data_IF_664568462127
#
_entry.id   IF_664568462127
#
_cell.length_a   1.000
_cell.length_b   1.000
_cell.length_c   1.000
_cell.angle_alpha   90.00
_cell.angle_beta   90.00
_cell.angle_gamma   90.00
#
_symmetry.space_group_name_H-M   'P 1'
#
loop_
_entity.id
_entity.type
_entity.pdbx_description
1 polymer ?
#
# COMPACT_ATOMS: atom_id res chain seq x y z
N UNK A 1 -9.31 28.35 17.06
CA UNK A 1 -8.93 27.04 17.03
C UNK A 1 -7.57 26.65 17.51
N UNK A 2 -7.33 26.04 18.55
CA UNK A 2 -5.71 25.88 19.13
C UNK A 2 -4.82 25.31 17.82
N UNK A 3 -3.50 25.16 17.90
CA UNK A 3 -2.73 25.37 17.10
C UNK A 3 -2.97 23.77 16.69
N UNK A 4 -3.14 22.89 17.40
CA UNK A 4 -3.51 21.59 17.30
C UNK A 4 -4.57 21.19 16.05
N UNK A 5 -5.58 21.82 16.31
CA UNK A 5 -6.59 21.59 15.75
C UNK A 5 -6.43 22.16 14.23
N UNK A 6 -5.88 22.81 13.84
CA UNK A 6 -5.65 23.91 13.04
C UNK A 6 -4.60 22.61 12.22
N UNK A 7 -3.05 21.84 12.92
CA UNK A 7 -2.49 21.07 12.61
C UNK A 7 -3.48 19.64 11.51
N UNK A 8 -4.53 18.97 12.73
CA UNK A 8 -5.08 18.08 12.59
C UNK A 8 -6.04 18.75 11.27
N UNK A 9 -6.82 19.64 10.89
CA UNK A 9 -7.25 20.22 9.70
C UNK A 9 -6.42 19.93 8.59
N UNK A 10 -5.16 20.60 8.45
CA UNK A 10 -4.29 20.59 7.43
C UNK A 10 -3.31 18.96 7.07
N UNK A 11 -3.44 18.13 8.69
CA UNK A 11 -3.09 16.77 7.85
C UNK A 11 -4.23 16.00 7.02
N UNK A 12 -5.62 16.42 7.59
CA UNK A 12 -6.64 16.12 6.78
C UNK A 12 -6.49 16.27 5.48
N UNK A 13 -6.47 17.00 4.98
CA UNK A 13 -6.14 18.21 3.90
C UNK A 13 -5.17 17.32 3.04
N UNK A 14 -4.18 17.24 3.12
CA UNK A 14 -2.65 16.35 2.99
C UNK A 14 -3.29 15.13 2.47
N UNK A 15 -4.15 14.42 3.85
CA UNK A 15 -4.13 12.96 3.30
C UNK A 15 -5.32 13.03 1.81
N UNK A 16 -6.31 13.72 2.27
CA UNK A 16 -7.30 13.71 0.49
C UNK A 16 -6.46 13.57 -0.51
N UNK A 17 -5.39 14.93 -0.33
CA UNK A 17 -4.68 14.96 -1.73
C UNK A 17 -3.62 14.07 -1.88
N UNK A 18 -2.98 13.47 -0.50
CA UNK A 18 -2.33 11.97 -0.89
C UNK A 18 -3.02 11.06 -1.37
N UNK A 19 -4.26 10.86 -1.21
CA UNK A 19 -4.84 9.63 -1.55
C UNK A 19 -5.31 9.95 -2.78
N UNK A 20 -6.08 10.90 -3.34
CA UNK A 20 -6.59 11.22 -4.64
C UNK A 20 -5.57 11.47 -5.60
N UNK A 21 -4.19 12.14 -5.48
CA UNK A 21 -3.35 12.03 -6.32
C UNK A 21 -2.39 11.20 -6.43
N UNK A 22 -1.76 10.08 -5.38
CA UNK A 22 -1.30 9.11 -5.75
C UNK A 22 -2.09 7.90 -6.94
N UNK A 23 -3.51 7.95 -6.33
CA UNK A 23 -4.43 7.39 -7.29
C UNK A 23 -4.44 7.59 -8.71
N UNK A 24 -4.64 9.29 -8.90
CA UNK A 24 -4.55 9.55 -9.87
C UNK A 24 -3.02 9.65 -11.12
N UNK A 25 -2.08 10.00 -9.94
CA UNK A 25 -0.63 9.65 -10.95
C UNK A 25 -0.74 8.17 -11.04
N UNK A 26 -1.08 7.09 -10.58
CA UNK A 26 -1.34 5.88 -10.78
C UNK A 26 -1.69 5.71 -11.97
N UNK A 27 -3.41 5.90 -12.17
CA UNK A 27 -4.10 5.98 -13.58
C UNK A 27 -3.79 6.30 -14.27
N UNK A 28 -2.66 7.46 -14.54
CA UNK A 28 -1.98 8.42 -15.81
C UNK A 28 -1.02 7.37 -16.33
N UNK A 29 -0.36 6.48 -15.44
CA UNK A 29 0.80 5.67 -15.71
C UNK A 29 0.13 4.27 -16.33
N UNK A 30 -1.09 3.67 -16.22
CA UNK A 30 -1.47 2.58 -15.92
C UNK A 30 -2.06 2.40 -17.30
N UNK A 31 -1.20 1.44 -18.08
CA UNK A 31 -1.60 0.74 -19.41
C UNK A 31 -2.55 0.01 -18.89
N UNK A 32 -3.62 0.66 -19.29
CA UNK A 32 -4.71 -0.39 -19.28
C UNK A 32 -5.24 -1.88 -19.89
N UNK A 33 -4.82 -1.77 -21.03
CA UNK A 33 -4.97 -2.89 -21.91
C UNK A 33 -3.87 -4.13 -21.68
N UNK A 34 -2.72 -3.86 -20.94
CA UNK A 34 -1.62 -4.00 -20.67
C UNK A 34 -2.13 -4.62 -19.38
N UNK A 35 -2.38 -4.33 -18.59
CA UNK A 35 -3.13 -4.95 -17.29
C UNK A 35 -4.26 -5.84 -17.28
N UNK A 36 -5.27 -5.25 -18.44
CA UNK A 36 -6.48 -6.51 -18.24
C UNK A 36 -5.89 -7.73 -18.85
N UNK A 37 -4.88 -7.35 -20.13
CA UNK A 37 -4.80 -8.52 -20.46
C UNK A 37 -3.89 -9.26 -19.64
N UNK A 38 -2.82 -9.13 -18.58
CA UNK A 38 -2.73 -9.87 -17.32
C UNK A 38 -3.17 -10.46 -16.42
N UNK A 39 -4.56 -10.34 -16.29
CA UNK A 39 -5.89 -10.74 -15.85
C UNK A 39 -6.40 -11.90 -16.18
N UNK A 40 -5.61 -12.50 -17.37
CA UNK A 40 -6.41 -13.23 -18.13
C UNK A 40 -4.75 -14.55 -17.44
N UNK A 41 -4.26 -14.01 -16.96
CA UNK A 41 -3.21 -15.05 -16.12
C UNK A 41 -4.00 -15.32 -14.88
N UNK A 42 -4.62 -16.75 -15.26
CA UNK A 42 -5.77 -16.87 -13.84
C UNK A 42 -4.62 -17.33 -12.47
N UNK A 43 -3.57 -17.82 -12.75
CA UNK A 43 -2.32 -18.23 -11.86
C UNK A 43 -2.34 -17.34 -10.84
N UNK A 44 -1.81 -15.97 -11.98
CA UNK A 44 -0.82 -14.50 -10.90
C UNK A 44 -2.68 -14.10 -10.33
N UNK A 45 -3.80 -13.88 -10.83
CA UNK A 45 -4.70 -13.46 -10.33
C UNK A 45 -4.94 -14.05 -8.82
N UNK A 46 -5.09 -15.56 -8.96
CA UNK A 46 -5.66 -16.55 -7.59
C UNK A 46 -4.86 -16.60 -6.44
N UNK A 47 -3.60 -16.30 -6.85
CA UNK A 47 -2.28 -16.27 -5.91
C UNK A 47 -2.34 -14.90 -5.35
N UNK A 48 -2.62 -13.79 -6.26
CA UNK A 48 -2.15 -12.33 -5.80
C UNK A 48 -4.13 -12.39 -4.78
N UNK A 49 -4.72 -12.63 -5.23
CA UNK A 49 -6.08 -12.62 -4.54
C UNK A 49 -6.08 -13.38 -2.74
N UNK A 50 -5.88 -14.65 -2.94
CA UNK A 50 -4.93 -15.45 -2.09
C UNK A 50 -4.31 -15.04 -1.04
N UNK A 51 -2.80 -14.86 -1.66
CA UNK A 51 -2.19 -13.88 -0.53
C UNK A 51 -2.66 -12.34 0.05
N UNK A 52 -3.25 -11.78 -0.72
CA UNK A 52 -3.14 -10.23 -0.74
C UNK A 52 -4.54 -10.09 0.48
N UNK A 53 -5.30 -10.96 0.25
CA UNK A 53 -7.03 -10.83 1.00
C UNK A 53 -7.39 -11.89 1.96
N UNK A 54 -6.67 -13.25 1.56
CA UNK A 54 -6.75 -14.30 2.70
C UNK A 54 -5.51 -13.99 3.89
N UNK A 55 -4.49 -14.63 2.95
CA UNK A 55 -3.33 -14.97 4.00
C UNK A 55 -2.58 -13.38 4.91
N UNK A 56 -2.11 -11.98 4.36
CA UNK A 56 -2.02 -11.17 4.64
C UNK A 56 -3.16 -10.31 5.67
N UNK A 57 -4.58 -10.69 5.39
CA UNK A 57 -5.11 -10.24 6.22
C UNK A 57 -5.47 -10.95 7.91
N UNK A 58 -5.15 -12.53 7.61
CA UNK A 58 -5.22 -13.91 8.41
C UNK A 58 -3.57 -13.41 9.47
N UNK A 59 -2.69 -13.27 8.96
CA UNK A 59 -1.43 -12.51 9.34
C UNK A 59 -1.41 -11.09 9.90
N UNK A 60 -2.07 -10.34 9.84
CA UNK A 60 -2.49 -9.37 10.56
C UNK A 60 -3.05 -9.41 11.85
N UNK A 61 -4.16 -10.31 11.19
CA UNK A 61 -5.07 -10.54 12.65
C UNK A 61 -4.77 -11.44 13.52
N UNK A 62 -4.16 -12.58 12.91
CA UNK A 62 -3.10 -13.12 14.28
C UNK A 62 -2.30 -12.57 15.14
N UNK A 63 -1.47 -11.58 14.25
CA UNK A 63 -0.55 -10.98 15.41
C UNK A 63 -0.72 -10.08 15.89
N UNK A 64 -2.16 -9.35 15.41
CA UNK A 64 -3.19 -8.28 16.45
C UNK A 64 -3.31 -8.84 17.69
N UNK A 65 -4.17 -10.36 17.63
CA UNK A 65 -4.42 -10.81 19.03
C UNK A 65 -3.35 -11.21 19.35
N UNK A 66 -2.56 -11.93 19.19
CA UNK A 66 -1.38 -12.65 20.00
C UNK A 66 -0.34 -12.40 20.46
N UNK A 67 0.34 -10.69 20.29
CA UNK A 67 0.82 -9.61 20.29
C UNK A 67 0.37 -9.00 21.30
N UNK A 68 1.39 -8.38 22.10
CA UNK A 68 1.27 -7.82 23.59
C UNK A 68 1.07 -6.41 22.95
N UNK A 69 0.18 -5.88 21.67
CA UNK A 69 -0.06 -4.68 21.11
C UNK A 69 -1.19 -3.79 21.76
N UNK A 70 -1.31 -2.67 22.02
CA UNK A 70 -2.06 -1.57 22.49
C UNK A 70 -3.62 -1.75 21.53
N UNK A 71 -4.73 -1.35 21.63
CA UNK A 71 -5.83 -1.44 20.88
C UNK A 71 -6.08 -0.54 19.93
N UNK A 72 -4.95 0.07 19.63
CA UNK A 72 -4.68 1.33 18.32
C UNK A 72 -3.86 0.87 17.58
N UNK A 73 -2.22 0.01 18.43
CA UNK A 73 -1.12 -0.63 17.47
C UNK A 73 -2.29 -2.02 16.68
N UNK A 74 -3.07 -2.68 17.36
CA UNK A 74 -3.20 -3.78 16.67
C UNK A 74 -4.26 -3.48 15.84
N UNK A 75 -5.20 -2.72 16.22
CA UNK A 75 -6.14 -1.75 14.84
C UNK A 75 -5.11 -2.08 13.35
N UNK A 76 -4.15 -0.72 13.82
CA UNK A 76 -3.51 -0.25 12.84
C UNK A 76 -2.72 -1.64 12.11
N UNK A 77 -1.94 -2.57 12.75
CA UNK A 77 -1.29 -3.58 11.72
C UNK A 77 -2.49 -4.25 11.25
N UNK A 78 -3.77 -4.69 11.60
CA UNK A 78 -5.02 -5.25 10.89
C UNK A 78 -5.61 -4.13 10.12
N UNK A 79 -5.31 -2.75 9.57
CA UNK A 79 -5.70 -1.97 8.53
C UNK A 79 -4.67 -2.04 7.30
N UNK A 80 -3.25 -1.93 8.10
CA UNK A 80 -2.13 -2.12 7.35
C UNK A 80 -2.44 -3.49 6.36
N UNK A 81 -2.66 -4.82 6.88
CA UNK A 81 -2.69 -5.89 6.04
C UNK A 81 -3.83 -6.08 5.42
N UNK A 82 -4.71 -5.51 5.43
CA UNK A 82 -5.92 -5.76 4.68
C UNK A 82 -5.87 -4.77 3.40
N UNK A 83 -5.04 -4.22 2.97
CA UNK A 83 -4.83 -3.28 2.11
C UNK A 83 -3.72 -3.13 1.25
N UNK A 84 -3.41 -4.24 0.13
CA UNK A 84 -2.50 -4.56 -0.59
C UNK A 84 -2.55 -3.63 -1.63
N UNK A 85 -1.48 -2.85 -2.69
CA UNK A 85 -1.56 -2.29 -3.60
C UNK A 85 -1.30 -0.64 -3.32
N UNK A 86 -0.13 -0.41 -3.64
CA UNK A 86 0.16 0.68 -3.14
C UNK A 86 1.58 1.06 -4.85
N UNK A 87 0.59 2.94 -5.01
CA UNK A 87 1.47 3.30 -6.15
C UNK A 87 3.18 3.59 -6.31
N UNK A 88 3.85 2.97 -5.03
CA UNK A 88 5.11 3.28 -4.48
C UNK A 88 5.45 1.46 -5.19
N UNK A 89 4.79 0.70 -5.25
CA UNK A 89 4.86 -0.90 -6.27
C UNK A 89 5.99 -0.37 -7.69
N UNK A 90 5.70 0.95 -7.95
CA UNK A 90 6.26 1.01 -9.47
C UNK A 90 7.29 1.83 -9.00
N UNK A 91 8.21 2.35 -7.90
CA UNK A 91 9.18 2.46 -7.66
C UNK A 91 10.40 0.95 -6.99
N UNK A 92 9.55 0.22 -6.58
CA UNK A 92 10.00 -0.82 -5.96
C UNK A 92 10.45 -2.01 -7.12
N UNK A 93 9.52 -2.12 -7.97
CA UNK A 93 9.43 -3.01 -9.40
C UNK A 93 10.61 -2.26 -10.39
N UNK A 94 10.36 -1.02 -10.46
CA UNK A 94 11.62 -0.18 -11.16
C UNK A 94 13.51 -1.00 -10.52
N UNK A 95 13.42 -0.36 -9.27
CA UNK A 95 14.17 -0.80 -8.84
C UNK A 95 15.09 -2.20 -8.38
N UNK A 96 13.76 -3.57 -8.69
CA UNK A 96 13.83 -4.53 -8.93
C UNK A 96 14.35 -4.92 -10.15
N UNK A 97 14.33 -4.02 -11.12
CA UNK A 97 14.28 -5.08 -12.62
C UNK A 97 13.08 -5.66 -12.90
N UNK A 98 11.76 -5.78 -11.75
CA UNK A 98 11.03 -6.87 -11.85
C UNK A 98 9.65 -6.37 -13.28
N UNK A 99 9.07 -7.18 -13.43
CA UNK A 99 8.46 -7.11 -14.75
C UNK A 99 7.42 -5.93 -14.39
N UNK A 100 7.16 -5.04 -15.72
CA UNK A 100 6.50 -4.03 -15.43
C UNK A 100 4.97 -3.90 -15.76
N UNK A 101 4.98 -5.29 -16.66
CA UNK A 101 3.34 -5.70 -16.83
C UNK A 101 2.89 -6.19 -15.95
N UNK A 102 3.01 -7.27 -14.99
CA UNK A 102 2.73 -7.70 -14.30
C UNK A 102 2.38 -6.94 -13.09
N UNK A 103 2.95 -5.72 -12.51
CA UNK A 103 3.31 -4.72 -11.76
C UNK A 103 1.73 -3.98 -12.05
N UNK A 104 1.64 -3.54 -13.47
CA UNK A 104 0.16 -3.26 -13.89
C UNK A 104 -1.18 -3.79 -13.75
N UNK A 105 -1.03 -5.25 -13.64
CA UNK A 105 -1.80 -6.10 -13.20
C UNK A 105 -2.07 -6.20 -12.00
N UNK A 106 -0.97 -6.01 -10.70
CA UNK A 106 -0.98 -6.41 -10.10
C UNK A 106 -1.97 -4.93 -9.12
N UNK A 107 -1.50 -3.97 -9.68
CA UNK A 107 -1.98 -2.50 -9.29
C UNK A 107 -3.67 -2.64 -9.69
N UNK A 108 -3.84 -2.59 -10.80
CA UNK A 108 -5.26 -2.71 -11.09
C UNK A 108 -5.95 -3.56 -9.81
N UNK A 109 -5.64 -4.89 -10.21
CA UNK A 109 -6.78 -6.15 -9.55
C UNK A 109 -6.62 -4.99 -8.00
N UNK A 110 -5.16 -5.18 -7.21
CA UNK A 110 -5.42 -4.71 -5.95
C UNK A 110 -6.08 -3.56 -5.93
N UNK A 111 -5.99 -2.70 -6.25
CA UNK A 111 -7.01 -1.36 -5.97
C UNK A 111 -8.46 -1.16 -6.67
N UNK A 112 -9.29 -1.87 -7.22
CA UNK A 112 -10.25 -2.52 -7.68
C UNK A 112 -10.40 -3.43 -6.59
N UNK A 113 -9.59 -4.66 -5.66
CA UNK A 113 -10.51 -5.53 -5.04
C UNK A 113 -10.40 -4.76 -3.79
N UNK A 114 -9.29 -3.74 -3.34
CA UNK A 114 -9.59 -3.04 -1.99
C UNK A 114 -10.26 -2.50 -1.64
N UNK A 115 -10.71 -1.70 -2.56
CA UNK A 115 -12.32 -0.64 -2.60
C UNK A 115 -13.52 -1.66 -2.19
N UNK A 116 -13.47 -2.28 -2.72
CA UNK A 116 -14.64 -3.60 -2.57
C UNK A 116 -14.34 -4.29 -1.19
N UNK A 117 -12.96 -4.92 -0.90
CA UNK A 117 -12.50 -5.86 0.11
C UNK A 117 -12.89 -5.18 1.24
N UNK A 118 -12.17 -4.07 1.54
CA UNK A 118 -11.90 -3.15 3.10
C UNK A 118 -13.23 -2.74 3.96
N UNK A 119 -14.67 -2.35 3.06
CA UNK A 119 -15.65 -2.02 3.30
C UNK A 119 -16.33 -3.40 4.19
N UNK A 120 -16.23 -4.31 4.16
CA UNK A 120 -16.40 -5.56 4.46
C UNK A 120 -15.82 -5.87 5.79
N UNK A 121 -14.68 -6.46 4.97
CA UNK A 121 -13.33 -6.97 5.91
C UNK A 121 -13.45 -5.76 7.76
N UNK A 122 -13.15 -4.87 6.98
CA UNK A 122 -12.57 -3.45 8.64
C UNK A 122 -13.92 -3.78 9.59
N UNK A 123 -15.28 -3.58 9.31
CA UNK A 123 -16.18 -4.49 10.17
C UNK A 123 -16.09 -5.42 11.32
N UNK A 124 -15.90 -6.58 10.20
CA UNK A 124 -15.01 -7.59 10.42
C UNK A 124 -13.71 -8.07 11.44
N UNK A 125 -12.75 -7.42 11.04
CA UNK A 125 -11.43 -7.44 11.57
C UNK A 125 -11.25 -6.52 12.09
N UNK A 126 -11.40 -5.11 12.48
CA UNK A 126 -11.05 -4.47 13.17
C UNK A 126 -11.89 -3.95 13.98
N UNK A 127 -11.61 -4.81 15.29
CA UNK A 127 -12.25 -4.54 17.06
C UNK A 127 -12.22 -2.84 16.91
N UNK A 128 -13.45 -2.20 17.71
CA UNK A 128 -13.04 -0.42 18.31
C UNK A 128 -13.77 0.13 16.88
N UNK A 129 -13.90 -0.12 16.01
CA UNK A 129 -13.90 1.05 15.02
C UNK A 129 -15.71 0.78 14.19
N UNK A 130 -16.29 1.17 15.07
CA UNK A 130 -18.10 1.46 14.87
C UNK A 130 -18.25 2.36 13.01
N UNK A 131 -17.92 1.53 12.27
CA UNK A 131 -18.28 1.60 10.75
C UNK A 131 -19.27 1.02 9.96
N UNK A 132 -20.18 1.40 9.45
CA UNK A 132 -20.89 0.75 8.19
C UNK A 132 -19.99 0.54 6.91
N UNK A 133 -20.49 -0.52 6.24
CA UNK A 133 -19.73 -0.66 5.02
C UNK A 133 -19.84 0.32 4.28
N UNK A 134 -20.92 1.08 4.09
CA UNK A 134 -21.15 2.25 3.12
C UNK A 134 -19.97 3.38 3.84
N UNK A 135 -20.29 3.64 5.21
CA UNK A 135 -18.97 4.82 5.29
C UNK A 135 -17.61 4.50 4.97
N UNK A 136 -17.00 3.55 5.25
CA UNK A 136 -15.93 3.08 4.56
C UNK A 136 -15.76 3.03 2.91
N UNK A 137 -16.84 2.68 2.01
CA UNK A 137 -17.04 2.44 0.38
C UNK A 137 -16.99 3.89 0.07
N UNK A 138 -17.77 4.67 0.65
CA UNK A 138 -18.08 5.89 -0.13
C UNK A 138 -16.38 6.81 -0.35
N UNK A 139 -15.62 6.87 0.78
CA UNK A 139 -14.25 7.85 0.32
C UNK A 139 -13.37 6.79 -0.74
N UNK A 140 -13.54 5.47 -0.01
CA UNK A 140 -12.60 4.57 -1.08
C UNK A 140 -12.94 4.86 -2.43
N UNK A 141 -14.11 4.98 -2.70
CA UNK A 141 -14.76 5.24 -4.17
C UNK A 141 -13.93 6.09 -4.70
N UNK A 142 -14.46 7.59 -3.86
CA UNK A 142 -13.80 8.98 -4.35
C UNK A 142 -12.88 9.70 -4.52
N UNK A 143 -12.03 8.83 -3.27
CA UNK A 143 -10.40 9.41 -3.29
C UNK A 143 -9.81 8.13 -3.90
N UNK A 144 -10.19 6.55 -4.23
CA UNK A 144 -8.84 5.68 -4.56
C UNK A 144 -9.36 5.42 -6.00
N UNK A 145 -10.63 5.46 -6.13
CA UNK A 145 -11.40 5.00 -7.21
C UNK A 145 -11.42 5.29 -8.52
N UNK A 146 -12.20 6.74 -8.53
CA UNK A 146 -12.65 7.66 -9.26
C UNK A 146 -11.45 8.10 -9.80
N UNK A 147 -10.47 8.84 -9.38
CA UNK A 147 -8.81 9.68 -9.65
C UNK A 147 -8.19 8.37 -10.59
N UNK A 148 -8.34 7.05 -9.92
CA UNK A 148 -7.20 5.71 -10.82
C UNK A 148 -7.78 6.05 -11.98
N UNK A 149 -9.52 5.52 -11.82
CA UNK A 149 -10.08 5.67 -13.40
C UNK A 149 -9.87 7.12 -14.13
N UNK A 150 -10.39 8.39 -13.96
CA UNK A 150 -10.63 9.11 -14.72
C UNK A 150 -8.62 9.20 -15.24
N UNK A 151 -7.27 8.86 -14.46
CA UNK A 151 -6.33 9.17 -14.95
C UNK A 151 -6.38 8.13 -15.81
N UNK A 152 -6.35 6.91 -15.76
CA UNK A 152 -6.68 5.83 -16.64
C UNK A 152 -7.63 5.84 -17.75
N UNK A 153 -8.57 6.54 -18.09
CA UNK A 153 -9.30 6.98 -19.07
C UNK A 153 -8.70 8.13 -20.00
N UNK A 154 -8.52 9.13 -18.93
CA UNK A 154 -7.61 10.18 -19.25
C UNK A 154 -5.78 9.77 -20.25
N UNK A 155 -5.05 9.02 -19.76
CA UNK A 155 -4.00 8.23 -20.90
C UNK A 155 -4.91 7.12 -21.64
N UNK A 156 -5.78 6.72 -22.19
CA UNK A 156 -6.06 6.08 -22.81
C UNK A 156 -6.49 6.76 -23.98
N UNK A 157 -7.07 8.25 -23.66
CA UNK A 157 -7.87 8.86 -24.89
C UNK A 157 -6.54 9.88 -25.11
N UNK A 158 -5.71 10.38 -24.14
CA UNK A 158 -4.61 11.24 -24.58
C UNK A 158 -3.52 10.82 -23.94
N UNK A 159 -2.53 9.78 -24.96
CA UNK A 159 -1.48 9.42 -24.16
C UNK A 159 -0.48 10.49 -24.34
N UNK A 160 -0.51 11.11 -25.08
CA UNK A 160 0.79 12.26 -25.17
C UNK A 160 0.81 13.30 -23.95
N UNK A 161 -0.53 13.90 -23.86
CA UNK A 161 -0.73 14.85 -23.13
C UNK A 161 -0.58 14.14 -21.49
N UNK A 162 -1.01 12.67 -21.63
CA UNK A 162 -0.92 12.25 -20.23
C UNK A 162 0.42 11.63 -19.64
N UNK A 163 1.66 11.57 -20.70
CA UNK A 163 2.73 11.29 -20.43
C UNK A 163 3.12 12.87 -20.05
N UNK A 164 2.57 14.34 -20.74
CA UNK A 164 2.66 15.59 -20.01
C UNK A 164 2.93 15.77 -18.55
N UNK A 165 1.85 15.41 -18.37
CA UNK A 165 0.94 16.17 -16.80
C UNK A 165 1.37 15.15 -15.77
N UNK A 166 1.47 13.95 -15.86
CA UNK A 166 1.99 13.14 -14.87
C UNK A 166 3.16 13.05 -14.59
N UNK A 167 3.81 13.61 -14.61
CA UNK A 167 5.32 13.73 -14.04
C UNK A 167 4.96 15.05 -13.31
N UNK A 168 3.95 16.25 -13.70
CA UNK A 168 4.00 17.56 -12.38
C UNK A 168 2.74 16.58 -11.26
N UNK A 169 1.75 15.90 -11.68
CA UNK A 169 1.04 15.05 -10.74
C UNK A 169 2.48 14.67 -9.36
N UNK A 170 3.20 13.65 -10.18
CA UNK A 170 3.85 12.87 -9.45
C UNK A 170 4.64 13.77 -8.36
N UNK A 171 5.19 15.04 -8.99
CA UNK A 171 6.12 15.71 -8.57
C UNK A 171 4.97 16.56 -6.94
N UNK A 172 4.10 17.16 -7.69
CA UNK A 172 3.23 17.63 -6.77
C UNK A 172 2.68 16.32 -5.65
N UNK A 173 2.04 14.96 -5.76
CA UNK A 173 1.96 14.18 -4.74
C UNK A 173 2.71 13.89 -3.74
N UNK A 174 4.43 13.99 -4.53
CA UNK A 174 5.69 13.85 -3.90
C UNK A 174 6.11 14.79 -2.80
N UNK A 175 5.70 15.89 -3.27
CA UNK A 175 5.31 16.70 -1.71
C UNK A 175 4.48 17.03 -1.08
N UNK A 176 3.27 16.46 -1.02
CA UNK A 176 2.39 16.31 -0.58
C UNK A 176 2.51 15.41 0.88
N UNK A 177 3.09 13.93 -0.21
CA UNK A 177 3.24 13.04 0.56
C UNK A 177 4.79 13.44 1.83
N UNK A 178 5.36 13.62 1.69
CA UNK A 178 6.66 14.40 2.15
C UNK A 178 5.72 15.33 3.46
N UNK A 179 5.00 16.22 3.09
CA UNK A 179 4.20 17.39 3.85
C UNK A 179 3.23 16.68 4.78
N UNK A 180 2.34 15.27 4.19
CA UNK A 180 2.27 14.35 5.17
C UNK A 180 2.47 13.73 6.17
N UNK A 181 3.56 13.19 6.03
CA UNK A 181 4.82 12.64 6.81
C UNK A 181 5.17 13.57 7.69
N UNK A 182 5.52 14.82 7.32
CA UNK A 182 6.15 15.97 8.52
C UNK A 182 5.07 16.17 9.24
N UNK A 183 3.50 16.18 8.84
CA UNK A 183 2.35 16.48 9.53
C UNK A 183 2.43 15.54 10.89
N UNK A 184 2.37 14.21 10.11
CA UNK A 184 2.04 13.11 11.20
C UNK A 184 3.52 13.07 12.25
N UNK A 185 4.59 13.42 11.97
CA UNK A 185 5.40 13.44 12.92
C UNK A 185 5.27 14.46 13.32
N UNK A 186 4.55 15.50 13.42
CA UNK A 186 4.52 17.14 14.22
C UNK A 186 3.29 16.87 15.30
N UNK A 187 2.32 15.59 14.72
CA UNK A 187 0.93 15.78 15.13
C UNK A 187 0.78 14.62 16.21
N UNK A 188 1.36 13.71 15.59
CA UNK A 188 1.58 12.25 16.40
C UNK A 188 3.11 11.61 16.79
N UNK A 189 4.36 12.72 16.52
CA UNK A 189 5.00 12.06 17.14
C UNK A 189 5.99 12.01 18.33
N UNK A 190 5.18 12.33 19.59
CA UNK A 190 5.14 12.07 21.16
C UNK A 190 4.60 10.69 21.09
N UNK A 191 3.56 10.26 20.18
CA UNK A 191 3.15 8.56 20.07
C UNK A 191 3.98 8.09 19.24
N UNK A 192 4.94 8.48 18.28
CA UNK A 192 6.03 7.51 18.11
C UNK A 192 7.25 7.01 18.68
N UNK A 193 7.90 8.35 19.49
CA UNK A 193 8.62 7.94 20.66
C UNK A 193 7.98 7.19 21.44
N UNK A 194 6.78 6.82 22.33
CA UNK A 194 6.63 5.62 22.84
C UNK A 194 5.86 4.79 22.39
N UNK A 195 6.17 4.80 21.33
CA UNK A 195 5.66 3.59 20.44
C UNK A 195 7.19 2.63 20.29
N UNK A 196 8.56 2.81 20.66
CA UNK A 196 9.46 2.42 21.03
C UNK A 196 9.34 1.59 22.11
N UNK A 197 9.49 0.05 22.02
CA UNK A 197 8.95 -0.72 23.32
C UNK A 197 7.97 -1.51 23.28
N UNK A 198 6.48 -1.09 22.32
CA UNK A 198 5.54 -1.57 22.36
C UNK A 198 5.08 -2.92 21.34
N UNK A 199 6.15 -3.06 20.89
CA UNK A 199 6.48 -4.15 19.45
C UNK A 199 5.47 -3.71 18.59
N UNK A 200 4.98 -1.99 18.71
CA UNK A 200 4.15 -1.88 17.07
C UNK A 200 4.85 -1.92 15.87
N UNK A 201 6.36 -1.28 15.77
CA UNK A 201 6.98 -1.14 15.01
C UNK A 201 7.41 -2.55 14.43
N UNK A 202 7.85 -3.22 15.27
CA UNK A 202 8.77 -4.91 15.08
C UNK A 202 7.56 -5.45 14.48
N UNK A 203 6.07 -5.41 15.12
CA UNK A 203 4.73 -6.48 14.72
C UNK A 203 4.48 -5.91 12.90
N UNK A 204 5.02 -4.79 12.64
CA UNK A 204 4.44 -4.18 11.37
C UNK A 204 5.45 -4.78 10.06
N UNK A 205 7.39 -4.57 10.62
CA UNK A 205 8.34 -5.17 10.10
C UNK A 205 8.26 -6.71 9.74
N UNK A 206 8.10 -7.18 10.63
CA UNK A 206 7.79 -8.77 11.20
C UNK A 206 6.23 -9.62 10.01
N UNK A 207 5.20 -8.25 10.02
CA UNK A 207 4.46 -8.92 9.08
C UNK A 207 4.74 -8.58 7.70
N UNK A 208 5.08 -7.71 7.43
CA UNK A 208 6.29 -7.38 6.08
C UNK A 208 7.29 -8.65 5.73
N UNK A 209 8.23 -8.56 6.56
CA UNK A 209 9.24 -9.73 6.34
C UNK A 209 8.66 -10.85 5.72
N UNK A 210 7.84 -11.54 6.80
CA UNK A 210 6.85 -12.99 6.83
C UNK A 210 5.92 -13.09 5.75
N UNK A 211 5.22 -11.84 5.18
CA UNK A 211 4.67 -12.13 3.88
C UNK A 211 5.53 -12.20 2.71
N UNK A 212 7.19 -11.68 2.93
CA UNK A 212 7.72 -11.45 1.51
C UNK A 212 8.68 -12.69 1.45
N UNK A 213 9.06 -13.39 2.61
CA UNK A 213 9.50 -14.73 3.12
C UNK A 213 8.54 -15.65 2.25
N UNK A 214 7.35 -15.80 3.28
CA UNK A 214 6.47 -17.04 2.58
C UNK A 214 5.98 -16.82 1.32
N UNK A 215 5.09 -15.76 0.74
CA UNK A 215 4.86 -15.65 -0.66
C UNK A 215 5.94 -15.96 -2.05
N UNK A 216 6.85 -15.80 -1.36
CA UNK A 216 8.17 -16.09 -2.42
C UNK A 216 8.41 -17.28 -2.36
N UNK A 217 8.25 -18.35 -1.39
CA UNK A 217 8.92 -19.57 -1.07
C UNK A 217 7.37 -20.24 -1.53
N UNK A 218 6.44 -20.09 -1.15
CA UNK A 218 5.03 -20.74 -1.40
C UNK A 218 4.02 -20.27 -2.42
N UNK A 219 5.26 -19.45 -3.61
CA UNK A 219 4.74 -18.80 -4.92
C UNK A 219 3.72 -20.10 -5.88
N UNK A 220 4.01 -21.29 -5.12
CA UNK A 220 2.89 -22.21 -5.98
C UNK A 220 3.29 -22.65 -7.59
N UNK A 221 4.59 -22.45 -7.73
CA UNK A 221 5.30 -23.51 -9.17
C UNK A 221 5.01 -21.67 -10.02
N UNK A 222 4.88 -20.36 -9.85
CA UNK A 222 4.75 -19.55 -10.49
C UNK A 222 6.50 -19.24 -11.09
N UNK A 223 6.44 -18.77 -12.36
CA UNK A 223 7.84 -18.14 -13.05
C UNK A 223 8.38 -16.85 -12.26
N UNK A 224 9.33 -16.78 -11.76
CA UNK A 224 10.27 -15.99 -11.05
C UNK A 224 9.91 -14.13 -11.45
N UNK A 225 9.47 -13.85 -12.69
CA UNK A 225 9.18 -12.52 -12.94
C UNK A 225 7.58 -12.07 -12.34
N UNK A 226 6.60 -13.40 -12.31
CA UNK A 226 5.42 -12.68 -11.33
C UNK A 226 5.60 -12.73 -10.17
N UNK A 227 6.24 -13.76 -9.38
CA UNK A 227 6.48 -14.41 -8.02
C UNK A 227 7.32 -12.77 -7.94
N UNK A 228 8.19 -12.58 -8.14
CA UNK A 228 8.74 -11.21 -7.71
C UNK A 228 7.76 -9.97 -7.67
N UNK A 229 6.97 -9.81 -8.78
CA UNK A 229 5.82 -8.85 -9.12
C UNK A 229 4.88 -9.35 -6.99
N UNK A 230 4.54 -10.27 -7.34
CA UNK A 230 3.54 -10.90 -6.15
C UNK A 230 3.95 -10.25 -5.16
N UNK A 231 5.49 -10.64 -4.51
CA UNK A 231 6.28 -10.18 -3.49
C UNK A 231 6.04 -8.72 -3.00
N UNK A 232 6.66 -8.07 -4.12
CA UNK A 232 6.74 -6.38 -4.02
C UNK A 232 5.77 -5.64 -4.05
N UNK A 233 4.27 -6.28 -5.02
CA UNK A 233 3.22 -5.92 -4.35
C UNK A 233 1.99 -6.33 -2.92
N UNK A 234 2.47 -7.41 -2.47
CA UNK A 234 2.39 -7.78 -1.05
C UNK A 234 2.79 -6.86 0.09
N UNK A 235 4.11 -6.26 -0.32
CA UNK A 235 5.08 -5.54 0.87
C UNK A 235 4.58 -3.97 0.66
N UNK A 236 4.09 -3.52 -0.68
CA UNK A 236 3.44 -2.44 -1.20
C UNK A 236 2.42 -2.23 -0.14
N UNK A 237 1.99 -2.08 0.53
CA UNK A 237 0.52 -1.50 1.31
C UNK A 237 0.16 -0.26 1.40
N UNK A 238 -0.93 -0.25 0.36
CA UNK A 238 -2.02 1.12 0.53
C UNK A 238 -2.46 1.76 1.80
N UNK A 239 -1.06 2.56 2.58
CA UNK A 239 -1.61 3.30 3.69
C UNK A 239 -2.57 3.97 3.75
N UNK A 240 -2.69 4.64 2.32
CA UNK A 240 -4.09 6.45 2.20
C UNK A 240 -5.44 4.70 2.32
N UNK A 241 -5.49 3.55 1.70
CA UNK A 241 -6.87 3.22 1.85
C UNK A 241 -6.68 2.28 2.95
N UNK A 242 -5.55 2.29 4.04
CA UNK A 242 -5.87 1.50 5.43
C UNK A 242 -6.03 2.84 6.23
N UNK A 243 -5.60 3.69 6.27
CA UNK A 243 -6.23 5.22 6.78
C UNK A 243 -7.67 5.74 6.53
N UNK A 244 -8.31 5.59 5.62
CA UNK A 244 -9.62 5.70 5.19
C UNK A 244 -10.99 5.61 6.25
N UNK A 245 -10.78 3.99 6.41
CA UNK A 245 -11.82 4.44 7.57
C UNK A 245 -11.40 5.17 9.19
N UNK A 246 -10.56 5.24 9.22
CA UNK A 246 -9.72 6.10 10.71
C UNK A 246 -10.20 7.30 10.60
N UNK A 247 -10.36 8.59 9.12
CA UNK A 247 -10.54 9.58 9.69
C UNK A 247 -12.35 9.79 9.33
N UNK A 248 -13.18 8.41 9.17
CA UNK A 248 -14.75 8.26 9.25
C UNK A 248 -15.19 8.41 10.31
N UNK A 249 -14.34 7.69 11.66
CA UNK A 249 -14.67 7.22 12.25
C UNK A 249 -14.58 8.44 13.54
N UNK A 250 -15.51 8.75 14.43
CA UNK A 250 -15.26 9.74 14.85
C UNK A 250 -14.55 9.17 16.18
N UNK A 251 -13.76 10.35 17.15
CA UNK A 251 -12.81 9.63 18.85
C UNK A 251 -11.95 8.34 18.24
N UNK A 252 -11.30 7.96 17.20
CA UNK A 252 -10.35 7.08 16.61
C UNK A 252 -9.29 7.35 17.57
N UNK A 253 -8.46 5.93 18.16
CA UNK A 253 -7.18 6.03 18.60
C UNK A 253 -6.82 6.31 17.90
N UNK A 254 -5.92 7.72 19.10
CA UNK A 254 -4.47 8.64 17.79
C UNK A 254 -3.48 7.49 17.80
N UNK A 255 -3.16 6.23 18.28
CA UNK A 255 -2.34 5.47 18.20
C UNK A 255 -2.48 4.83 16.81
N UNK A 256 -3.52 4.48 16.60
CA UNK A 256 -4.16 3.69 15.40
C UNK A 256 -3.77 4.79 14.21
N UNK A 257 -3.67 5.95 14.25
CA UNK A 257 -4.03 7.25 13.14
C UNK A 257 -2.23 6.84 12.88
N UNK A 258 -1.68 7.17 13.97
CA UNK A 258 -0.10 7.39 13.92
C UNK A 258 0.52 5.97 13.47
N UNK A 259 0.09 4.57 14.03
CA UNK A 259 0.82 3.62 13.48
C UNK A 259 0.48 3.66 11.89
N UNK A 260 -0.93 3.33 11.76
CA UNK A 260 -1.24 3.43 10.31
C UNK A 260 -0.54 3.84 9.03
N UNK A 261 -0.25 5.74 9.30
CA UNK A 261 0.09 6.60 8.94
C UNK A 261 1.61 6.66 8.84
N UNK A 262 2.18 7.13 10.34
CA UNK A 262 3.83 7.37 10.15
C UNK A 262 4.47 5.92 10.19
N UNK A 263 4.24 5.01 10.86
CA UNK A 263 4.80 3.87 11.17
C UNK A 263 4.77 3.04 9.93
N UNK A 264 3.31 2.45 9.41
CA UNK A 264 2.76 2.11 8.13
C UNK A 264 3.33 2.67 6.86
N UNK A 265 4.07 3.86 6.87
CA UNK A 265 4.35 4.46 5.61
C UNK A 265 5.76 4.33 5.62
N UNK A 266 6.42 4.49 6.91
CA UNK A 266 8.01 4.06 6.73
C UNK A 266 8.22 2.60 6.64
N UNK A 267 7.85 1.57 7.20
CA UNK A 267 7.94 0.39 6.94
C UNK A 267 7.57 0.07 5.85
N UNK A 268 6.53 0.13 4.96
CA UNK A 268 6.31 -0.25 3.86
C UNK A 268 7.26 0.68 2.38
N UNK A 269 7.74 1.63 2.98
CA UNK A 269 9.02 2.33 1.35
C UNK A 269 10.15 1.59 2.20
N UNK A 270 10.39 1.37 3.45
CA UNK A 270 11.92 0.68 3.64
C UNK A 270 11.63 -0.86 3.49
N UNK A 271 10.49 -1.57 3.82
CA UNK A 271 10.36 -2.87 3.53
C UNK A 271 10.71 -2.92 2.11
N UNK A 272 9.76 -2.38 1.41
CA UNK A 272 9.58 -2.58 -0.27
C UNK A 272 10.97 -2.37 -1.34
N UNK A 273 11.71 -1.08 -0.68
CA UNK A 273 12.75 -1.17 -0.91
C UNK A 273 14.25 -2.27 -0.36
N UNK A 274 13.94 -2.25 0.52
CA UNK A 274 14.66 -3.78 0.99
C UNK A 274 14.65 -4.86 0.22
N UNK A 275 13.61 -5.57 0.06
CA UNK A 275 12.84 -6.58 -1.00
C UNK A 275 13.22 -6.30 -2.17
N UNK A 276 12.76 -4.73 -2.68
CA UNK A 276 13.78 -4.74 -4.33
C UNK A 276 15.23 -4.33 -4.60
N UNK A 277 15.94 -4.07 -3.66
CA UNK A 277 17.37 -4.54 -3.36
C UNK A 277 17.51 -6.04 -3.48
N UNK A 278 17.45 -6.83 -2.30
CA UNK A 278 17.25 -8.04 -2.47
C UNK A 278 17.68 -8.49 -4.04
N UNK A 279 16.35 -8.84 -4.45
CA UNK A 279 15.66 -8.86 -5.93
C UNK A 279 16.90 -8.47 -7.30
N UNK A 280 16.91 -7.14 -7.03
CA UNK A 280 18.51 -6.20 -8.10
C UNK A 280 19.71 -6.87 -7.83
N UNK A 281 19.95 -7.34 -6.33
CA UNK A 281 21.70 -7.52 -6.38
C UNK A 281 21.51 -9.60 -6.76
N UNK A 282 20.22 -10.08 -6.38
CA UNK A 282 20.39 -11.65 -6.71
C UNK A 282 20.34 -11.74 -9.04
N UNK A 283 19.74 -10.48 -9.68
CA UNK A 283 20.32 -10.83 -10.68
C UNK A 283 21.09 -10.26 -11.25
N UNK A 284 22.31 -8.95 -11.02
CA UNK A 284 23.33 -8.56 -10.55
C UNK A 284 24.45 -9.93 -10.78
N UNK A 285 24.19 -10.79 -9.31
CA UNK A 285 25.06 -11.53 -9.21
C UNK A 285 24.92 -13.17 -10.39
N UNK A 286 23.74 -12.98 -11.15
CA UNK A 286 23.40 -13.69 -12.26
C UNK A 286 24.16 -13.88 -13.64
N UNK A 287 23.85 -11.94 -13.70
CA UNK A 287 24.74 -11.59 -14.98
C UNK A 287 26.10 -11.71 -14.56
N UNK A 288 26.71 -11.52 -13.99
CA UNK A 288 27.87 -11.87 -13.58
C UNK A 288 28.67 -12.97 -13.64
N UNK A 289 28.20 -14.25 -13.35
CA UNK A 289 28.67 -15.52 -13.11
C UNK A 289 28.14 -15.90 -14.64
N UNK A 290 26.84 -15.66 -15.41
CA UNK A 290 26.77 -15.61 -16.88
C UNK A 290 28.00 -15.16 -17.87
N UNK A 291 28.14 -13.70 -17.37
CA UNK A 291 29.43 -13.42 -18.20
C UNK A 291 31.08 -13.70 -18.24
N UNK A 292 31.40 -14.88 -17.15
CA UNK A 292 32.54 -15.23 -16.28
C UNK A 292 32.58 -16.55 -17.08
N UNK A 293 31.40 -16.93 -17.63
CA UNK A 293 31.36 -18.48 -18.36
C UNK A 293 31.74 -18.36 -19.88
N UNK A 294 31.01 -17.09 -20.20
CA UNK A 294 31.34 -16.85 -21.81
C UNK A 294 32.53 -16.24 -22.45
#
# INVERSE_FOLDING_TARGET
MNTLQVLDAVLKVTLVIFMFGNMLDLGLRLDLPQALRGLRDVRFVTLTLFWGYIVCPALGYLMAVTLPLSPGYAMALVLVAIAPGNPFLAVSVSKARANVNYAATFMLLASAVTVVYMPFMVPVLVKGLSATPWMIAKPMLVFILLPMVVGAIFRLRWQALAARVQPFVKKATGVDTLAMVILLLVVYGKGLISSVGTFALGAQVVLVAVIAVAAYWLGFGMPRPQKEVLVLGLCARNVGAAMAPLFIVPNVDPDAIMATGALGTLVVIAGGLAVASIFARGKQAGDTATAAVA
#
